data_IF_006205711665
#
_entry.id   IF_006205711665
#
_cell.length_a   1.000
_cell.length_b   1.000
_cell.length_c   1.000
_cell.angle_alpha   90.00
_cell.angle_beta   90.00
_cell.angle_gamma   90.00
#
_symmetry.space_group_name_H-M   'P 1'
#
loop_
_entity.id
_entity.type
_entity.pdbx_description
1 polymer ?
#
# COMPACT_ATOMS: atom_id res chain seq x y z
N UNK A 1 11.04 -30.09 50.46
CA UNK A 1 11.75 -29.75 49.96
C UNK A 1 11.38 -28.77 48.85
N UNK A 2 10.68 -27.29 49.03
CA UNK A 2 10.72 -26.78 47.96
C UNK A 2 11.44 -26.37 46.85
N UNK A 3 10.41 -26.59 45.12
CA UNK A 3 11.42 -25.98 44.18
C UNK A 3 10.04 -24.93 43.39
N UNK A 4 10.28 -23.80 43.35
CA UNK A 4 9.29 -22.42 43.39
C UNK A 4 8.69 -22.36 42.16
N UNK A 5 7.33 -21.96 41.92
CA UNK A 5 6.55 -21.18 41.15
C UNK A 5 7.43 -20.33 40.79
N UNK A 6 7.81 -20.30 39.38
CA UNK A 6 8.27 -18.94 38.42
C UNK A 6 7.24 -18.13 38.18
N UNK A 7 7.03 -17.29 39.34
CA UNK A 7 6.12 -16.05 39.35
C UNK A 7 6.38 -15.21 38.01
N UNK A 8 5.60 -15.57 36.91
CA UNK A 8 6.01 -14.94 35.88
C UNK A 8 5.32 -13.55 35.77
N UNK A 9 6.51 -12.10 36.53
CA UNK A 9 6.16 -10.94 37.23
C UNK A 9 5.61 -10.19 35.61
N UNK A 10 4.18 -10.06 35.88
CA UNK A 10 3.27 -9.23 35.33
C UNK A 10 3.76 -7.50 35.66
N UNK A 11 4.74 -7.14 35.29
CA UNK A 11 4.83 -5.77 35.59
C UNK A 11 3.82 -4.53 34.43
N UNK A 12 3.08 -4.35 35.99
CA UNK A 12 2.14 -3.20 35.48
C UNK A 12 2.46 -1.87 34.94
N UNK A 13 2.45 -1.63 33.79
CA UNK A 13 2.06 -0.80 32.71
C UNK A 13 2.61 -1.62 31.20
N UNK A 14 1.91 -2.36 30.65
CA UNK A 14 2.09 -2.81 29.38
C UNK A 14 2.10 -2.31 28.56
N UNK A 15 3.08 -1.16 28.11
CA UNK A 15 3.21 -1.04 26.48
C UNK A 15 3.21 -2.56 25.78
N UNK A 16 2.90 -2.86 24.58
CA UNK A 16 3.16 -3.72 24.03
C UNK A 16 4.58 -3.95 23.88
N UNK A 17 4.87 -5.11 23.43
CA UNK A 17 6.38 -5.55 23.00
C UNK A 17 6.77 -4.32 21.22
N UNK A 18 7.67 -4.17 20.91
CA UNK A 18 8.22 -3.68 19.80
C UNK A 18 7.37 -4.79 18.47
N UNK A 19 7.74 -6.54 18.85
CA UNK A 19 7.14 -7.60 18.33
C UNK A 19 5.96 -7.72 18.06
N UNK A 20 4.88 -7.00 19.30
CA UNK A 20 3.25 -7.27 19.14
C UNK A 20 3.12 -6.21 18.73
N UNK A 21 3.74 -4.89 18.36
CA UNK A 21 3.41 -3.63 17.56
C UNK A 21 3.31 -4.26 15.86
N UNK A 22 4.62 -4.73 15.67
CA UNK A 22 4.80 -4.99 14.51
C UNK A 22 3.87 -5.91 13.74
N UNK A 23 3.78 -7.26 14.66
CA UNK A 23 2.47 -8.44 14.40
C UNK A 23 1.38 -7.28 14.39
N UNK A 24 0.88 -6.44 14.74
CA UNK A 24 -0.76 -5.05 15.02
C UNK A 24 -0.68 -5.11 13.80
N UNK A 25 1.10 -4.35 12.90
CA UNK A 25 0.55 -3.78 12.20
C UNK A 25 0.09 -4.59 10.71
N UNK A 26 0.93 -5.78 10.73
CA UNK A 26 0.61 -6.73 9.24
C UNK A 26 -0.64 -7.46 9.57
N UNK A 27 -1.32 -7.27 10.78
CA UNK A 27 -2.77 -8.08 10.82
C UNK A 27 -3.71 -6.91 10.71
N UNK A 28 -3.31 -6.33 10.73
CA UNK A 28 -4.51 -4.98 10.61
C UNK A 28 -4.71 -4.36 9.57
N UNK A 29 -3.34 -4.95 8.50
CA UNK A 29 -2.74 -3.71 7.45
C UNK A 29 -4.61 -4.63 6.10
N UNK A 30 -4.93 -3.43 5.46
CA UNK A 30 -6.08 -4.04 4.35
C UNK A 30 -5.29 -3.24 2.88
N UNK A 31 -6.23 -4.16 2.06
CA UNK A 31 -5.78 -3.06 0.83
C UNK A 31 -7.32 -1.96 1.05
N UNK A 32 -7.27 -1.04 0.64
CA UNK A 32 -8.14 0.19 0.80
C UNK A 32 -8.63 0.66 -0.74
N UNK A 33 -10.18 0.60 -1.19
CA UNK A 33 -10.66 0.88 -2.37
C UNK A 33 -9.93 2.19 -2.59
N UNK A 34 -9.49 2.34 -3.95
CA UNK A 34 -9.48 3.59 -4.22
C UNK A 34 -9.98 4.96 -3.91
N UNK A 35 -11.23 5.18 -4.18
CA UNK A 35 -12.60 5.91 -4.19
C UNK A 35 -12.59 6.37 -2.51
N UNK A 36 -11.57 5.68 -1.81
CA UNK A 36 -11.86 6.20 -0.24
C UNK A 36 -10.40 6.74 0.03
N UNK A 37 -9.83 6.67 -0.83
CA UNK A 37 -7.95 7.65 -1.22
C UNK A 37 -8.83 9.55 -0.88
N UNK A 38 -8.21 10.06 -0.25
CA UNK A 38 -8.48 11.58 0.01
C UNK A 38 -6.96 12.17 0.05
N UNK A 39 -6.94 13.62 -0.43
CA UNK A 39 -5.79 14.37 -0.11
C UNK A 39 -5.54 14.99 1.56
N UNK A 40 -4.35 15.10 1.38
CA UNK A 40 -2.98 15.15 0.94
C UNK A 40 -2.55 13.40 0.76
N UNK A 41 -1.67 12.74 0.48
CA UNK A 41 -1.10 11.97 0.16
C UNK A 41 0.04 12.14 1.34
N UNK A 42 0.64 10.86 1.26
CA UNK A 42 2.17 10.96 1.51
C UNK A 42 3.05 12.12 1.14
N UNK A 43 3.95 12.54 2.15
CA UNK A 43 5.05 14.11 1.74
C UNK A 43 5.89 12.66 0.57
N UNK A 44 6.83 13.65 0.06
CA UNK A 44 8.34 13.54 -0.85
C UNK A 44 9.29 12.70 -0.10
N UNK A 45 9.04 13.08 1.16
CA UNK A 45 9.68 12.50 2.11
C UNK A 45 9.54 11.23 3.18
N UNK A 46 8.15 11.17 3.34
CA UNK A 46 7.49 10.30 3.49
C UNK A 46 7.63 8.95 2.48
N UNK A 47 7.21 9.30 1.13
CA UNK A 47 7.43 8.28 0.19
C UNK A 47 9.12 8.00 -0.39
N UNK A 48 9.73 8.71 -0.03
CA UNK A 48 11.02 7.93 -0.14
C UNK A 48 11.55 7.42 0.83
N UNK A 49 11.09 7.90 2.47
CA UNK A 49 11.39 6.58 3.29
C UNK A 49 10.36 5.09 2.88
N UNK A 50 9.45 5.29 2.88
CA UNK A 50 8.50 3.91 2.23
C UNK A 50 9.22 3.29 1.23
N UNK A 51 9.97 4.00 -0.20
CA UNK A 51 10.54 3.40 -0.82
C UNK A 51 11.75 2.51 -0.66
N UNK A 52 12.49 3.75 0.05
CA UNK A 52 13.59 3.11 0.37
C UNK A 52 13.68 1.87 1.54
N UNK A 53 12.76 1.75 2.59
CA UNK A 53 12.33 0.56 3.03
C UNK A 53 11.99 -0.53 2.38
N UNK A 54 11.13 -0.28 1.20
CA UNK A 54 10.80 -1.45 -0.13
C UNK A 54 11.86 -2.23 -0.62
N UNK A 55 12.18 -1.15 -1.09
CA UNK A 55 14.33 -1.63 -1.74
C UNK A 55 14.85 -2.55 -0.91
N UNK A 56 14.52 -3.00 0.30
CA UNK A 56 15.31 -3.80 0.99
C UNK A 56 14.62 -5.59 0.85
N UNK A 57 13.36 -5.41 0.13
CA UNK A 57 13.16 -6.89 -0.15
C UNK A 57 14.32 -7.48 -0.64
N UNK A 58 14.38 -9.11 -0.54
CA UNK A 58 15.48 -9.65 -0.81
C UNK A 58 15.12 -9.63 -2.45
N UNK A 59 16.21 -10.81 -2.83
CA UNK A 59 16.15 -10.64 -4.45
C UNK A 59 16.52 -11.83 -4.58
N UNK A 60 16.65 -12.95 -5.61
CA UNK A 60 17.49 -13.69 -5.73
C UNK A 60 18.66 -13.28 -6.50
N UNK A 61 19.86 -12.86 -6.47
CA UNK A 61 20.81 -12.44 -6.93
C UNK A 61 21.11 -10.81 -6.51
N UNK A 62 20.47 -10.83 -5.61
CA UNK A 62 20.95 -8.89 -5.33
C UNK A 62 21.40 -8.14 -6.52
N UNK A 63 20.07 -8.85 -7.90
CA UNK A 63 20.09 -7.28 -8.56
C UNK A 63 19.81 -6.38 -8.60
N UNK A 64 18.37 -6.12 -7.43
CA UNK A 64 18.08 -5.03 -7.25
C UNK A 64 16.48 -4.70 -8.47
N UNK A 65 16.54 -6.03 -8.91
CA UNK A 65 15.10 -5.02 -10.50
C UNK A 65 14.09 -4.61 -10.32
N UNK A 66 13.48 -3.86 -9.10
CA UNK A 66 12.66 -2.83 -8.96
C UNK A 66 13.04 -1.53 -9.74
N UNK A 67 11.94 -0.87 -10.18
CA UNK A 67 12.16 0.37 -10.43
C UNK A 67 10.44 0.95 -9.90
N UNK A 68 10.77 2.25 -9.16
CA UNK A 68 9.58 2.68 -8.44
C UNK A 68 9.66 4.06 -9.46
N UNK A 69 8.58 4.23 -9.82
CA UNK A 69 7.86 5.15 -10.70
C UNK A 69 6.60 5.94 -10.30
N UNK A 70 7.02 7.32 -9.74
CA UNK A 70 5.88 7.81 -8.95
C UNK A 70 5.00 9.25 -9.98
N UNK A 71 4.17 9.26 -10.10
CA UNK A 71 3.24 9.48 -10.77
C UNK A 71 2.57 10.94 -9.74
N UNK A 72 2.53 12.01 -9.55
CA UNK A 72 2.50 12.65 -8.97
C UNK A 72 1.69 14.20 -9.45
N UNK A 73 1.00 14.87 -8.59
CA UNK A 73 0.58 16.28 -9.01
C UNK A 73 -0.09 16.25 -10.68
N UNK A 74 -0.23 17.21 -11.71
CA UNK A 74 -0.70 17.12 -12.68
C UNK A 74 -0.43 15.89 -13.96
N UNK A 75 0.83 15.39 -13.19
CA UNK A 75 0.97 13.88 -14.51
C UNK A 75 0.09 13.14 -14.00
N UNK A 76 -0.50 12.67 -12.97
CA UNK A 76 -1.74 11.90 -12.72
C UNK A 76 -2.49 11.77 -12.98
N UNK A 77 -3.36 13.83 -13.51
CA UNK A 77 -4.49 13.75 -14.58
C UNK A 77 -4.02 13.48 -15.83
N UNK A 78 -2.89 13.83 -16.76
CA UNK A 78 -2.26 13.41 -17.98
C UNK A 78 -2.16 12.01 -17.86
N UNK A 79 -2.09 10.67 -17.13
CA UNK A 79 -2.37 9.47 -16.91
C UNK A 79 -3.70 9.19 -17.06
N UNK A 80 -4.30 9.84 -16.26
CA UNK A 80 -5.77 9.45 -16.45
C UNK A 80 -6.54 9.00 -18.10
N UNK A 81 -6.07 10.86 -18.42
CA UNK A 81 -6.94 11.26 -19.92
C UNK A 81 -6.11 10.31 -20.83
N UNK A 82 -5.27 9.76 -20.67
CA UNK A 82 -4.05 8.93 -21.26
C UNK A 82 -5.08 7.13 -21.39
N UNK A 83 -4.77 7.29 -20.25
CA UNK A 83 -5.12 5.04 -19.70
C UNK A 83 -6.67 5.44 -19.92
N UNK A 84 -7.79 6.08 -19.82
CA UNK A 84 -9.04 5.64 -19.77
C UNK A 84 -9.59 4.90 -20.94
N UNK A 85 -8.90 6.17 -22.03
CA UNK A 85 -9.71 5.96 -23.71
C UNK A 85 -8.94 4.16 -24.21
N UNK A 86 -7.68 3.98 -23.83
CA UNK A 86 -6.96 2.81 -23.89
C UNK A 86 -7.58 1.65 -23.30
N UNK A 87 -7.86 1.99 -21.88
CA UNK A 87 -8.58 0.76 -21.28
C UNK A 87 -9.87 0.26 -21.63
N UNK A 88 -10.99 1.59 -22.21
CA UNK A 88 -12.19 1.23 -23.02
C UNK A 88 -11.82 0.97 -24.23
N UNK A 89 -10.97 0.81 -25.07
CA UNK A 89 -10.83 -0.17 -26.50
C UNK A 89 -9.93 -1.37 -26.06
N UNK A 90 -9.74 -1.69 -25.26
CA UNK A 90 -8.76 -3.09 -24.69
C UNK A 90 -9.79 -3.97 -24.71
N UNK A 91 -10.94 -3.19 -23.90
CA UNK A 91 -12.32 -3.97 -22.68
C UNK A 91 -13.21 -4.13 -23.86
N UNK A 92 -13.10 -4.37 -24.73
CA UNK A 92 -14.28 -3.86 -25.93
C UNK A 92 -15.57 -4.92 -25.15
N UNK A 93 -15.27 -5.96 -25.13
CA UNK A 93 -15.99 -7.80 -24.77
C UNK A 93 -16.60 -7.98 -23.60
N UNK A 94 -15.86 -6.49 -22.76
CA UNK A 94 -16.56 -6.42 -21.06
C UNK A 94 -17.93 -6.25 -21.25
N UNK A 95 -18.59 -6.50 -19.87
CA UNK A 95 -20.37 -5.81 -20.05
C UNK A 95 -19.90 -4.32 -19.78
N UNK A 96 -21.34 -3.72 -20.48
CA UNK A 96 -20.70 -2.17 -21.03
C UNK A 96 -20.92 -1.34 -20.21
N UNK A 97 -21.95 -1.79 -18.64
CA UNK A 97 -22.49 -0.63 -17.52
C UNK A 97 -20.72 -1.03 -16.53
N UNK A 98 -19.84 -2.46 -16.43
CA UNK A 98 -18.69 -2.48 -15.91
C UNK A 98 -17.53 -2.14 -16.36
N UNK A 99 -17.67 -1.71 -17.81
CA UNK A 99 -16.45 -1.15 -18.72
C UNK A 99 -16.59 0.25 -18.39
N UNK A 100 -18.09 0.96 -18.61
CA UNK A 100 -18.12 2.41 -18.32
C UNK A 100 -17.64 2.60 -16.81
N UNK A 101 -17.63 1.77 -15.78
CA UNK A 101 -17.51 2.01 -14.16
C UNK A 101 -16.28 2.31 -14.16
N UNK A 102 -15.40 1.40 -14.76
CA UNK A 102 -13.90 1.20 -15.04
C UNK A 102 -13.05 1.91 -15.26
N UNK A 103 -13.63 2.83 -16.75
CA UNK A 103 -13.16 3.91 -17.21
C UNK A 103 -13.30 5.38 -16.78
N UNK A 104 -14.24 4.92 -16.63
CA UNK A 104 -14.95 6.24 -14.85
C UNK A 104 -13.99 6.82 -13.83
N UNK A 105 -13.74 5.10 -13.31
CA UNK A 105 -12.97 4.82 -12.17
C UNK A 105 -11.49 5.69 -12.72
N UNK A 106 -10.82 5.16 -13.50
CA UNK A 106 -9.54 5.29 -14.46
C UNK A 106 -9.54 6.74 -14.62
N UNK A 107 -10.26 7.32 -14.88
CA UNK A 107 -10.20 9.18 -15.76
C UNK A 107 -10.56 9.77 -14.45
N UNK A 108 -10.71 9.81 -13.23
CA UNK A 108 -10.99 10.53 -12.25
C UNK A 108 -10.28 10.36 -10.97
N UNK A 109 -9.20 9.41 -11.13
CA UNK A 109 -8.39 9.15 -9.87
C UNK A 109 -7.11 9.02 -10.27
N UNK A 110 -6.33 8.82 -11.55
CA UNK A 110 -5.51 9.39 -11.42
C UNK A 110 -5.46 10.87 -11.81
#
# INVERSE_FOLDING_TARGET
MSHGLVENHRRSGDAMSSADELLSLLETRRSVAMTLLTDPGPSKDQLRRMLTIAARVPDHGALQPWRFIVIDGEARKHASERLAPIFAAENEAMEPAQREKFTGVISRVL
#
